data_IF_755484825707
#
_entry.id   IF_755484825707
#
_cell.length_a   1.000
_cell.length_b   1.000
_cell.length_c   1.000
_cell.angle_alpha   90.00
_cell.angle_beta   90.00
_cell.angle_gamma   90.00
#
_symmetry.space_group_name_H-M   'P 1'
#
loop_
_entity.id
_entity.type
_entity.pdbx_description
1 polymer ?
#
# COMPACT_ATOMS: atom_id res chain seq x y z
N UNK A 1 5.33 11.13 -19.36
CA UNK A 1 5.02 10.41 -18.16
C UNK A 1 4.99 10.61 -16.92
N UNK A 2 4.67 11.55 -16.73
CA UNK A 2 5.14 11.91 -15.08
C UNK A 2 3.36 11.27 -14.69
N UNK A 3 2.61 11.26 -15.51
CA UNK A 3 0.97 10.61 -15.05
C UNK A 3 1.09 9.07 -14.49
N UNK A 4 2.11 8.60 -15.06
CA UNK A 4 2.63 7.26 -14.58
C UNK A 4 2.93 7.19 -13.00
N UNK A 5 3.86 7.81 -12.88
CA UNK A 5 4.33 8.22 -11.83
C UNK A 5 3.24 8.51 -10.67
N UNK A 6 2.71 9.95 -10.98
CA UNK A 6 1.99 10.29 -9.84
C UNK A 6 0.51 9.24 -9.90
N UNK A 7 0.64 8.49 -10.63
CA UNK A 7 -0.57 7.20 -10.81
C UNK A 7 0.04 6.60 -9.70
N UNK A 8 0.63 5.70 -9.88
CA UNK A 8 1.13 4.36 -9.32
C UNK A 8 1.92 4.21 -8.13
N UNK A 9 2.66 5.73 -7.83
CA UNK A 9 3.10 6.41 -6.51
C UNK A 9 2.73 7.22 -5.44
N UNK A 10 2.05 7.98 -5.98
CA UNK A 10 1.54 9.47 -5.59
C UNK A 10 0.27 9.53 -4.76
N UNK A 11 -0.56 9.12 -6.24
CA UNK A 11 -2.14 9.24 -5.68
C UNK A 11 -3.02 7.94 -5.03
N UNK A 12 -3.51 8.30 -3.90
CA UNK A 12 -4.40 7.60 -3.59
C UNK A 12 -5.42 7.10 -4.09
N UNK A 13 -5.68 5.46 -4.13
CA UNK A 13 -6.62 4.78 -4.77
C UNK A 13 -7.69 4.36 -4.15
N UNK A 14 -9.14 4.53 -4.76
CA UNK A 14 -10.40 3.89 -3.62
C UNK A 14 -10.21 2.54 -3.87
N UNK A 15 -10.03 1.65 -4.51
CA UNK A 15 -9.29 0.50 -4.51
C UNK A 15 -8.60 -0.10 -3.38
N UNK A 16 -7.66 1.00 -3.19
CA UNK A 16 -6.84 0.74 -1.68
C UNK A 16 -7.51 1.34 -0.22
N UNK A 17 -8.79 1.91 -0.22
CA UNK A 17 -9.10 2.22 0.79
C UNK A 17 -8.49 3.63 1.03
N UNK A 18 -8.49 4.69 -0.06
CA UNK A 18 -7.80 5.57 -0.23
C UNK A 18 -6.14 5.85 0.27
N UNK A 19 -5.61 4.29 -0.21
CA UNK A 19 -4.22 4.49 -0.10
C UNK A 19 -3.29 4.59 -0.76
N UNK A 20 -2.40 5.08 -1.14
CA UNK A 20 -1.08 5.07 -2.24
C UNK A 20 -0.83 3.61 -2.15
N UNK A 21 -0.09 2.76 -3.43
CA UNK A 21 0.22 2.20 -3.63
C UNK A 21 1.50 1.13 -2.65
N UNK A 22 2.07 2.48 -2.04
CA UNK A 22 3.29 2.01 -1.15
C UNK A 22 3.03 1.89 0.27
N UNK A 23 1.66 2.74 0.73
CA UNK A 23 0.80 2.84 1.91
C UNK A 23 0.79 1.19 2.41
N UNK A 24 -0.42 1.32 0.99
CA UNK A 24 -1.50 -0.44 1.31
C UNK A 24 -0.44 -1.67 1.49
N UNK A 25 1.09 -1.31 0.82
CA UNK A 25 2.12 -2.48 0.59
C UNK A 25 2.66 -2.21 1.96
N UNK A 26 3.31 -1.43 2.60
CA UNK A 26 3.63 -0.97 4.00
C UNK A 26 2.42 -1.98 5.10
N UNK A 27 1.24 -1.51 5.11
CA UNK A 27 -0.03 -1.97 5.54
C UNK A 27 0.11 -3.66 5.87
N UNK A 28 0.16 -4.16 4.26
CA UNK A 28 -0.20 -5.49 3.84
C UNK A 28 1.43 -6.24 4.92
N UNK A 29 2.66 -5.58 4.70
CA UNK A 29 3.49 -5.96 5.46
C UNK A 29 3.71 -6.19 7.20
N UNK A 30 2.89 -4.49 7.53
CA UNK A 30 3.11 -5.15 8.93
C UNK A 30 2.18 -6.22 9.56
N UNK A 31 0.96 -6.12 8.59
CA UNK A 31 -0.12 -7.09 9.02
C UNK A 31 0.25 -8.70 9.07
N UNK A 32 1.37 -8.97 7.97
CA UNK A 32 1.72 -10.24 7.64
C UNK A 32 2.71 -10.78 8.99
N UNK A 33 3.52 -9.63 9.39
CA UNK A 33 4.41 -9.83 10.40
C UNK A 33 3.81 -9.91 12.10
N UNK A 34 2.60 -9.17 11.70
CA UNK A 34 1.42 -9.53 12.90
C UNK A 34 1.04 -11.18 13.32
N UNK A 35 0.59 -11.96 11.76
CA UNK A 35 0.59 -13.14 12.18
C UNK A 35 1.69 -13.89 12.18
N UNK A 36 2.36 -13.48 11.85
CA UNK A 36 4.11 -14.45 12.33
C UNK A 36 4.34 -14.71 13.38
N UNK A 37 4.18 -13.38 14.55
CA UNK A 37 4.44 -13.68 15.59
C UNK A 37 3.42 -14.06 16.77
N UNK A 38 2.42 -15.00 16.25
CA UNK A 38 1.82 -15.88 17.21
C UNK A 38 1.30 -17.16 17.01
N UNK A 39 2.72 -17.80 17.18
CA UNK A 39 2.83 -19.13 16.98
C UNK A 39 4.04 -19.49 17.95
#
# INVERSE_FOLDING_TARGET
>A
EEWIIEYNERRPHEALNNLTPNEWHKNLLKNENALSNTV
#
